data_IF_818090650586
#
_entry.id   IF_818090650586
#
_cell.length_a   1.000
_cell.length_b   1.000
_cell.length_c   1.000
_cell.angle_alpha   90.00
_cell.angle_beta   90.00
_cell.angle_gamma   90.00
#
_symmetry.space_group_name_H-M   'P 1'
#
loop_
_entity.id
_entity.type
_entity.pdbx_description
1 polymer ?
#
# COMPACT_ATOMS: atom_id res chain seq x y z
N UNK A 1 -0.51 26.43 33.15
CA UNK A 1 -0.43 26.97 32.09
C UNK A 1 0.75 26.08 31.20
N UNK A 2 2.09 26.11 32.28
CA UNK A 2 3.29 25.62 31.56
C UNK A 2 3.48 24.22 31.47
N UNK A 3 2.68 23.59 32.55
CA UNK A 3 2.56 21.63 32.62
C UNK A 3 1.55 21.50 31.56
N UNK A 4 0.84 22.11 31.11
CA UNK A 4 -0.31 21.51 30.71
C UNK A 4 -0.25 21.50 28.83
N UNK A 5 0.77 22.74 28.55
CA UNK A 5 1.70 23.09 27.33
C UNK A 5 2.43 21.61 26.90
N UNK A 6 3.00 21.84 28.24
CA UNK A 6 4.08 20.61 28.08
C UNK A 6 3.39 18.88 28.15
N UNK A 7 2.44 18.63 28.97
CA UNK A 7 1.19 17.52 28.78
C UNK A 7 0.90 17.63 27.24
N UNK A 8 0.52 18.23 27.12
CA UNK A 8 -0.02 18.10 25.61
C UNK A 8 0.80 18.00 24.12
N UNK A 9 2.12 18.75 24.56
CA UNK A 9 3.52 18.26 23.43
C UNK A 9 3.92 16.77 23.49
N UNK A 10 3.40 16.36 24.86
CA UNK A 10 4.15 14.87 24.54
C UNK A 10 3.23 14.21 24.30
N UNK A 11 2.04 14.37 24.67
CA UNK A 11 0.60 13.14 23.99
C UNK A 11 0.80 13.41 22.27
N UNK A 12 0.99 15.06 21.70
CA UNK A 12 0.76 14.75 19.93
C UNK A 12 2.07 13.77 20.22
N UNK A 13 3.09 14.12 20.08
CA UNK A 13 4.60 13.45 19.90
C UNK A 13 4.41 11.64 20.11
N UNK A 14 3.63 11.54 20.82
CA UNK A 14 3.19 9.88 21.13
C UNK A 14 2.22 9.31 19.70
N UNK A 15 1.41 10.34 19.48
CA UNK A 15 0.62 9.87 18.45
C UNK A 15 1.23 10.14 16.94
N UNK A 16 1.84 10.94 17.12
CA UNK A 16 3.01 11.43 15.61
C UNK A 16 4.09 9.80 15.63
N UNK A 17 4.44 9.25 16.34
CA UNK A 17 5.46 8.20 16.19
C UNK A 17 5.28 6.64 16.13
N UNK A 18 3.45 6.57 15.30
CA UNK A 18 3.30 5.42 14.89
C UNK A 18 3.70 5.05 13.52
N UNK A 19 4.70 3.92 13.85
CA UNK A 19 4.53 3.49 12.46
C UNK A 19 3.50 2.73 12.02
N UNK A 20 3.67 2.98 10.27
CA UNK A 20 2.63 2.33 9.54
C UNK A 20 2.77 0.65 9.18
N UNK A 21 1.67 0.00 8.57
CA UNK A 21 1.51 -0.98 8.88
C UNK A 21 2.40 -1.19 7.09
N UNK A 22 3.15 -2.11 7.14
CA UNK A 22 3.66 -2.62 5.71
C UNK A 22 2.90 -3.90 4.95
N UNK A 23 2.06 -2.97 4.12
CA UNK A 23 0.98 -4.24 3.50
C UNK A 23 1.37 -5.31 2.62
N UNK A 24 1.22 -6.35 2.27
CA UNK A 24 1.26 -6.88 1.36
C UNK A 24 0.11 -7.39 0.28
N UNK A 25 0.16 -7.18 -1.03
CA UNK A 25 -0.83 -7.60 -1.46
C UNK A 25 -0.28 -9.07 -2.73
N UNK A 26 -0.96 -10.06 -2.63
CA UNK A 26 -1.01 -11.16 -3.65
C UNK A 26 -2.47 -11.71 -3.88
N UNK A 27 -2.51 -11.49 -5.23
CA UNK A 27 -3.81 -12.18 -6.05
C UNK A 27 -3.58 -13.62 -6.94
N UNK A 28 -4.78 -14.30 -6.86
CA UNK A 28 -4.25 -16.06 -6.83
C UNK A 28 -5.11 -16.41 -8.15
N UNK A 29 -5.26 -15.05 -9.20
CA UNK A 29 -5.30 -15.61 -10.25
C UNK A 29 -5.39 -14.01 -11.34
N UNK A 30 -4.71 -14.50 -12.65
CA UNK A 30 -4.27 -13.44 -13.26
C UNK A 30 -5.50 -13.16 -14.24
N UNK A 31 -6.60 -12.67 -13.61
CA UNK A 31 -8.26 -12.43 -14.39
C UNK A 31 -8.17 -10.75 -13.54
N UNK A 32 -8.55 -9.59 -15.18
CA UNK A 32 -8.40 -8.80 -14.54
C UNK A 32 -9.70 -8.23 -13.84
N UNK A 33 -10.59 -8.91 -14.22
CA UNK A 33 -11.81 -8.90 -13.58
C UNK A 33 -11.57 -9.11 -11.64
N UNK A 34 -10.57 -9.76 -11.69
CA UNK A 34 -10.66 -10.12 -10.22
C UNK A 34 -9.52 -9.39 -9.73
N UNK A 35 -8.41 -8.69 -10.21
CA UNK A 35 -7.46 -7.93 -9.87
C UNK A 35 -8.15 -6.32 -9.61
N UNK A 36 -9.10 -6.02 -10.26
CA UNK A 36 -9.18 -4.43 -10.40
C UNK A 36 -9.94 -4.20 -9.29
N UNK A 37 -10.33 -5.14 -8.52
CA UNK A 37 -11.24 -4.63 -6.77
C UNK A 37 -9.85 -4.71 -6.08
N UNK A 38 -9.57 -5.46 -6.07
CA UNK A 38 -7.91 -5.56 -4.91
C UNK A 38 -7.12 -4.36 -5.54
N UNK A 39 -6.77 -4.59 -6.57
CA UNK A 39 -5.72 -2.77 -6.72
C UNK A 39 -5.99 -1.94 -6.64
N UNK A 40 -7.61 -1.68 -6.64
CA UNK A 40 -8.36 -0.33 -6.25
C UNK A 40 -8.21 0.00 -5.00
N UNK A 41 -8.11 -0.93 -3.76
CA UNK A 41 -8.19 -0.83 -2.50
C UNK A 41 -6.50 -0.73 -2.09
N UNK A 42 -5.51 -1.74 -3.09
CA UNK A 42 -4.46 -1.37 -2.56
C UNK A 42 -3.76 -0.02 -2.84
N UNK A 43 -4.22 0.55 -3.41
CA UNK A 43 -4.11 2.13 -4.61
C UNK A 43 -4.26 2.84 -3.31
N UNK A 44 -5.42 2.89 -2.79
CA UNK A 44 -6.48 3.83 -1.80
C UNK A 44 -5.66 3.75 -0.93
N UNK A 45 -5.15 2.47 -0.51
CA UNK A 45 -4.30 2.32 1.04
C UNK A 45 -2.84 3.32 1.00
N UNK A 46 -1.74 3.41 -0.30
CA UNK A 46 -1.23 3.60 -0.29
C UNK A 46 -1.02 5.24 -0.51
N UNK A 47 -2.19 5.23 -1.03
CA UNK A 47 -2.23 7.13 -1.36
C UNK A 47 -2.99 7.70 0.38
N UNK A 48 -3.52 6.61 1.32
CA UNK A 48 -3.72 7.35 2.58
C UNK A 48 -2.12 7.06 3.61
N UNK A 49 -1.34 6.83 2.81
CA UNK A 49 0.58 7.42 3.07
C UNK A 49 1.07 5.46 3.96
N UNK A 50 0.18 4.16 3.87
CA UNK A 50 0.41 3.10 3.71
C UNK A 50 1.59 2.82 3.06
N UNK A 51 2.88 2.34 3.43
CA UNK A 51 3.09 1.34 2.31
C UNK A 51 2.77 -0.17 2.04
N UNK A 52 2.56 -0.29 0.25
CA UNK A 52 2.17 -1.26 -0.20
C UNK A 52 2.81 -1.91 -0.80
N UNK A 53 3.10 -3.02 -0.71
CA UNK A 53 3.68 -3.68 -2.25
C UNK A 53 2.59 -5.03 -2.81
N UNK A 54 2.86 -5.07 -4.16
CA UNK A 54 1.92 -5.66 -4.73
C UNK A 54 2.46 -6.79 -5.70
N UNK A 55 2.63 -8.40 -5.53
CA UNK A 55 3.15 -8.49 -6.56
C UNK A 55 1.35 -9.03 -7.87
N UNK A 56 2.04 -8.61 -9.06
CA UNK A 56 0.95 -8.76 -10.07
C UNK A 56 1.82 -8.82 -11.38
N UNK A 57 1.04 -9.40 -12.59
CA UNK A 57 1.47 -8.98 -13.98
C UNK A 57 0.98 -8.23 -14.45
N UNK A 58 0.52 -7.19 -13.42
CA UNK A 58 0.05 -6.08 -14.35
C UNK A 58 0.93 -4.87 -13.76
N UNK A 59 1.80 -4.31 -15.13
CA UNK A 59 2.08 -2.98 -14.63
C UNK A 59 1.64 -1.60 -14.51
N UNK A 60 1.87 -0.66 -13.66
CA UNK A 60 1.24 0.50 -13.75
C UNK A 60 2.10 1.14 -14.59
N UNK A 61 1.34 2.56 -15.31
CA UNK A 61 1.87 3.27 -15.96
C UNK A 61 2.40 4.73 -15.23
N UNK A 62 2.20 4.73 -14.44
CA UNK A 62 2.81 6.09 -13.46
C UNK A 62 3.04 5.60 -12.13
N UNK A 63 4.24 6.06 -11.47
CA UNK A 63 4.50 5.52 -10.19
C UNK A 63 3.71 6.28 -9.13
N UNK A 64 3.53 5.41 -8.19
CA UNK A 64 2.14 5.98 -7.07
C UNK A 64 3.40 5.70 -5.99
N UNK A 65 2.81 6.56 -5.04
CA UNK A 65 3.82 7.01 -3.91
C UNK A 65 3.53 5.84 -2.96
N UNK A 66 4.83 5.28 -1.98
CA UNK A 66 4.22 4.55 -1.61
C UNK A 66 3.61 2.85 -1.83
N UNK A 67 3.54 2.46 -3.35
CA UNK A 67 2.86 1.43 -3.96
C UNK A 67 4.21 1.02 -4.72
N UNK A 68 4.48 0.00 -4.29
CA UNK A 68 5.71 -0.77 -5.03
C UNK A 68 4.80 -2.29 -5.85
N UNK A 69 5.56 -2.61 -6.94
CA UNK A 69 5.28 -3.50 -7.66
C UNK A 69 6.52 -4.63 -8.07
N UNK A 70 6.03 -5.59 -7.48
CA UNK A 70 6.55 -7.32 -8.15
C UNK A 70 6.46 -7.60 -9.31
N UNK A 71 6.21 -7.10 -10.54
CA UNK A 71 6.32 -7.38 -11.79
C UNK A 71 6.50 -9.38 -11.88
N UNK A 72 5.03 -9.90 -12.59
CA UNK A 72 5.62 -11.16 -12.66
C UNK A 72 5.20 -11.36 -14.25
N UNK A 73 6.64 -11.72 -15.03
CA UNK A 73 6.70 -12.09 -16.42
C UNK A 73 6.04 -13.46 -16.86
N UNK A 74 5.70 -13.50 -18.13
CA UNK A 74 5.63 -14.79 -18.53
C UNK A 74 4.23 -15.01 -17.98
N UNK A 75 2.94 -14.68 -17.22
CA UNK A 75 2.28 -15.04 -16.30
C UNK A 75 1.20 -15.84 -17.44
N UNK A 76 0.72 -14.17 -18.50
CA UNK A 76 -0.13 -14.89 -19.22
C UNK A 76 0.50 -15.99 -20.49
N UNK A 77 1.21 -16.55 -20.56
CA UNK A 77 2.11 -17.27 -21.64
C UNK A 77 2.04 -18.79 -20.83
N UNK A 78 1.64 -18.69 -20.13
CA UNK A 78 1.12 -20.24 -19.41
C UNK A 78 -0.34 -20.87 -19.65
N UNK A 79 -1.07 -20.21 -20.02
CA UNK A 79 -2.26 -20.03 -19.92
C UNK A 79 -2.74 -20.32 -21.36
N UNK A 80 -2.13 -20.47 -22.42
CA UNK A 80 -2.11 -20.58 -23.85
C UNK A 80 -1.92 -21.80 -24.21
#
# INVERSE_FOLDING_TARGET
MRLIIFALYIAISLICSADSARILGVFHMPAYSHHQLGDKILKELASRGHEVTVITPYQEKTPIKNFKQVVLTGVFEQTQ
#
